data_IF_161908867581
#
_entry.id   IF_161908867581
#
_cell.length_a   1.000
_cell.length_b   1.000
_cell.length_c   1.000
_cell.angle_alpha   90.00
_cell.angle_beta   90.00
_cell.angle_gamma   90.00
#
_symmetry.space_group_name_H-M   'P 1'
#
loop_
_entity.id
_entity.type
_entity.pdbx_description
1 polymer ?
#
# COMPACT_ATOMS: atom_id res chain seq x y z
N UNK A 1 -18.38 7.50 31.48
CA UNK A 1 -18.22 6.48 30.71
C UNK A 1 -17.19 5.58 32.00
N UNK A 2 -17.78 4.01 32.25
CA UNK A 2 -17.17 3.66 33.26
C UNK A 2 -16.20 2.45 32.66
N UNK A 3 -14.59 2.49 33.63
CA UNK A 3 -13.74 1.69 32.96
C UNK A 3 -14.03 0.62 32.19
N UNK A 4 -14.47 -0.58 32.57
CA UNK A 4 -15.40 -1.81 31.94
C UNK A 4 -15.68 -1.84 30.86
N UNK A 5 -16.56 -0.96 30.43
CA UNK A 5 -17.32 0.06 29.35
C UNK A 5 -16.75 0.34 28.07
N UNK A 6 -15.59 1.30 28.83
CA UNK A 6 -14.41 1.29 28.29
C UNK A 6 -14.09 0.64 26.75
N UNK A 7 -13.37 -0.07 28.23
CA UNK A 7 -12.40 -1.27 28.10
C UNK A 7 -13.10 -2.54 26.92
N UNK A 8 -14.62 -2.36 27.14
CA UNK A 8 -15.29 -3.82 26.34
C UNK A 8 -15.33 -2.91 24.89
N UNK A 9 -15.77 -1.86 24.77
CA UNK A 9 -15.88 -0.91 23.21
C UNK A 9 -14.57 -0.87 22.67
N UNK A 10 -13.17 -0.70 23.09
CA UNK A 10 -12.28 -1.13 22.67
C UNK A 10 -11.87 -2.59 22.24
N UNK A 11 -12.22 -3.24 23.14
CA UNK A 11 -12.28 -5.06 22.60
C UNK A 11 -13.04 -5.05 21.41
N UNK A 12 -14.13 -4.59 21.43
CA UNK A 12 -15.18 -4.90 19.91
C UNK A 12 -15.04 -3.91 18.63
N UNK A 13 -14.40 -3.00 19.17
CA UNK A 13 -13.68 -2.05 17.98
C UNK A 13 -12.41 -2.70 17.29
N UNK A 14 -11.66 -3.08 17.62
CA UNK A 14 -10.09 -3.62 17.69
C UNK A 14 -9.86 -5.09 17.38
N UNK A 15 -10.65 -6.01 18.30
CA UNK A 15 -10.65 -7.03 17.58
C UNK A 15 -12.05 -7.67 16.70
N UNK A 16 -13.18 -7.28 17.78
CA UNK A 16 -14.15 -8.02 16.69
C UNK A 16 -14.58 -7.29 15.39
N UNK A 17 -14.56 -6.00 15.40
CA UNK A 17 -15.07 -5.15 13.88
C UNK A 17 -14.21 -5.70 12.67
N UNK A 18 -13.11 -5.90 12.73
CA UNK A 18 -12.37 -6.16 11.13
C UNK A 18 -12.96 -7.88 11.25
N UNK A 19 -13.06 -8.54 12.47
CA UNK A 19 -13.16 -9.82 11.14
C UNK A 19 -14.57 -9.64 11.28
N UNK A 20 -15.47 -9.13 11.85
CA UNK A 20 -17.29 -9.56 11.05
C UNK A 20 -17.19 -8.40 9.80
N UNK A 21 -16.09 -7.24 9.64
CA UNK A 21 -16.32 -6.70 8.43
C UNK A 21 -15.69 -7.64 7.26
N UNK A 22 -14.78 -8.57 7.77
CA UNK A 22 -14.60 -8.95 7.03
C UNK A 22 -15.23 -10.63 6.07
N UNK A 23 -15.96 -10.94 6.90
CA UNK A 23 -17.01 -12.26 6.92
C UNK A 23 -18.36 -11.46 6.17
N UNK A 24 -18.82 -10.26 6.49
CA UNK A 24 -19.70 -9.56 5.75
C UNK A 24 -19.56 -9.25 4.35
N UNK A 25 -18.58 -8.83 4.26
CA UNK A 25 -17.45 -8.40 2.63
C UNK A 25 -17.27 -9.89 2.10
N UNK A 26 -16.79 -10.95 2.79
CA UNK A 26 -17.10 -12.22 1.74
C UNK A 26 -18.01 -12.88 1.70
N UNK A 27 -19.09 -12.78 2.72
CA UNK A 27 -20.38 -13.42 2.69
C UNK A 27 -21.19 -12.56 1.13
N UNK A 28 -21.17 -11.32 1.21
CA UNK A 28 -21.50 -10.45 -0.36
C UNK A 28 -20.69 -10.90 -1.37
N UNK A 29 -19.58 -11.27 -1.05
CA UNK A 29 -19.03 -11.76 -2.37
C UNK A 29 -19.54 -12.66 -3.10
N UNK A 30 -19.62 -13.94 -1.94
CA UNK A 30 -19.77 -15.08 -2.08
C UNK A 30 -21.14 -15.51 -3.03
N UNK A 31 -22.24 -14.25 -2.38
CA UNK A 31 -23.93 -14.09 -3.05
C UNK A 31 -23.82 -13.55 -4.38
N UNK A 32 -22.52 -12.71 -4.43
CA UNK A 32 -22.66 -11.95 -6.07
C UNK A 32 -21.45 -12.90 -7.10
N UNK A 33 -21.18 -14.23 -6.81
CA UNK A 33 -20.19 -15.18 -7.87
C UNK A 33 -20.70 -16.20 -6.75
N UNK A 34 -21.74 -17.02 -6.93
CA UNK A 34 -21.56 -18.45 -6.36
C UNK A 34 -21.04 -19.43 -6.96
N UNK A 35 -19.94 -19.76 -5.89
CA UNK A 35 -19.21 -20.42 -6.06
C UNK A 35 -19.72 -22.22 -6.90
N UNK A 36 -19.94 -22.43 -7.64
CA UNK A 36 -20.69 -23.85 -8.19
C UNK A 36 -19.59 -24.93 -7.12
N UNK A 37 -18.80 -25.45 -6.48
CA UNK A 37 -17.88 -25.98 -5.81
C UNK A 37 -18.18 -26.06 -4.59
N UNK A 38 -18.77 -25.21 -3.44
CA UNK A 38 -19.17 -24.73 -2.33
C UNK A 38 -20.63 -25.11 -2.03
N UNK A 39 -20.81 -25.65 -1.77
CA UNK A 39 -22.59 -26.07 -0.96
C UNK A 39 -23.04 -24.42 -0.42
N UNK A 40 -24.02 -24.25 -0.91
CA UNK A 40 -24.94 -23.07 -0.35
C UNK A 40 -25.21 -23.20 1.09
N UNK A 41 -24.77 -23.59 2.27
CA UNK A 41 -24.42 -23.31 3.24
C UNK A 41 -23.77 -22.46 3.73
N UNK A 42 -24.38 -21.19 3.77
CA UNK A 42 -23.79 -19.70 4.41
C UNK A 42 -23.71 -20.72 6.28
N UNK A 43 -21.97 -20.96 6.51
CA UNK A 43 -21.48 -21.33 7.91
C UNK A 43 -21.99 -20.22 8.26
N UNK A 44 -23.44 -20.81 9.48
CA UNK A 44 -23.56 -19.34 10.66
C UNK A 44 -22.36 -18.53 10.72
N UNK A 45 -22.90 -17.47 10.63
CA UNK A 45 -21.87 -16.01 10.54
C UNK A 45 -21.02 -16.51 12.27
N UNK A 46 -21.90 -16.59 13.36
CA UNK A 46 -21.09 -16.84 14.88
C UNK A 46 -19.86 -18.15 14.05
N UNK A 47 -19.92 -19.35 13.97
CA UNK A 47 -18.85 -20.56 13.85
C UNK A 47 -17.38 -19.78 12.84
N UNK A 48 -17.98 -18.67 12.11
CA UNK A 48 -17.17 -18.23 11.06
C UNK A 48 -16.43 -17.07 12.09
N UNK A 49 -16.60 -16.05 12.94
CA UNK A 49 -16.54 -15.61 14.21
C UNK A 49 -15.50 -15.91 14.75
N UNK A 50 -15.63 -16.94 15.42
CA UNK A 50 -15.04 -17.94 16.07
C UNK A 50 -14.03 -18.60 15.93
N UNK A 51 -13.92 -18.73 14.60
CA UNK A 51 -12.88 -19.74 13.46
C UNK A 51 -12.06 -18.19 13.36
N UNK A 52 -12.34 -17.55 12.95
CA UNK A 52 -11.18 -15.90 13.37
C UNK A 52 -10.82 -15.51 14.39
N UNK A 53 -11.41 -15.79 15.57
CA UNK A 53 -11.11 -15.44 16.72
C UNK A 53 -9.81 -16.07 17.05
N UNK A 54 -10.57 -17.60 17.06
CA UNK A 54 -9.19 -18.53 17.36
C UNK A 54 -8.02 -18.54 16.36
N UNK A 55 -8.35 -18.27 15.24
CA UNK A 55 -7.02 -17.92 14.31
C UNK A 55 -6.04 -16.51 14.59
N UNK A 56 -6.96 -15.65 15.19
CA UNK A 56 -6.60 -14.05 15.76
C UNK A 56 -5.87 -14.38 17.22
N UNK A 57 -6.16 -15.79 17.49
CA UNK A 57 -5.90 -15.92 19.23
C UNK A 57 -4.55 -17.02 19.43
N UNK A 58 -4.52 -17.96 18.07
CA UNK A 58 -3.07 -18.40 17.59
C UNK A 58 -2.35 -17.67 17.21
N UNK A 59 -2.41 -16.80 16.15
CA UNK A 59 -1.18 -16.26 16.13
C UNK A 59 -0.74 -14.72 17.16
N UNK A 60 -1.81 -14.81 17.87
CA UNK A 60 -1.28 -13.98 19.47
C UNK A 60 -0.28 -14.62 20.19
N UNK A 61 -0.41 -15.68 20.28
CA UNK A 61 0.33 -16.74 20.80
C UNK A 61 2.15 -17.14 20.36
N UNK A 62 2.28 -17.18 19.17
CA UNK A 62 2.69 -17.28 18.02
C UNK A 62 3.58 -15.99 18.31
N UNK A 63 3.20 -14.24 17.93
CA UNK A 63 3.82 -13.26 17.99
C UNK A 63 4.69 -13.20 19.41
N UNK A 64 3.46 -13.75 20.48
CA UNK A 64 4.01 -13.60 21.93
C UNK A 64 5.47 -14.54 22.43
N UNK A 65 5.66 -15.66 21.59
CA UNK A 65 6.57 -16.01 21.46
C UNK A 65 8.38 -15.17 21.31
N UNK A 66 7.46 -14.37 19.85
CA UNK A 66 9.05 -13.62 19.02
C UNK A 66 9.09 -12.45 20.23
N UNK A 67 8.50 -11.54 20.86
CA UNK A 67 8.29 -10.12 21.66
C UNK A 67 9.22 -11.07 23.01
N UNK A 68 9.65 -11.89 23.22
CA UNK A 68 10.23 -12.65 24.83
C UNK A 68 9.72 -11.78 25.90
N UNK A 69 8.02 -12.22 25.89
CA UNK A 69 7.55 -11.62 27.35
C UNK A 69 7.37 -12.55 28.19
N UNK A 70 8.68 -12.07 29.10
CA UNK A 70 8.77 -12.70 30.52
C UNK A 70 8.21 -11.37 31.39
N UNK A 71 6.84 -11.60 32.08
CA UNK A 71 6.36 -10.59 31.94
C UNK A 71 5.33 -10.85 33.48
N UNK A 72 5.17 -10.37 34.07
CA UNK A 72 4.18 -10.67 35.60
C UNK A 72 2.66 -11.03 35.01
N UNK A 73 2.16 -12.07 35.48
CA UNK A 73 0.69 -12.31 35.17
C UNK A 73 -0.03 -11.41 34.48
N UNK A 74 -0.32 -10.11 34.89
CA UNK A 74 -1.10 -9.14 34.68
C UNK A 74 -0.79 -8.38 33.76
N UNK A 75 0.58 -7.88 33.48
CA UNK A 75 1.16 -7.33 32.33
C UNK A 75 1.24 -7.91 31.56
N UNK A 76 1.40 -9.73 31.33
CA UNK A 76 0.79 -10.61 30.10
C UNK A 76 -0.25 -10.98 29.67
N UNK A 77 -1.20 -10.71 30.74
CA UNK A 77 -3.02 -10.91 30.10
C UNK A 77 -2.85 -9.43 29.02
N UNK A 78 -2.29 -7.99 29.66
CA UNK A 78 -2.62 -7.20 28.76
C UNK A 78 -1.65 -6.95 27.14
N UNK A 79 -0.69 -7.84 27.31
CA UNK A 79 0.43 -8.16 26.17
C UNK A 79 -0.39 -8.95 24.98
N UNK A 80 -1.29 -9.96 25.86
CA UNK A 80 -2.08 -10.97 24.67
C UNK A 80 -3.25 -10.27 24.60
N UNK A 81 -3.81 -10.09 25.12
CA UNK A 81 -4.69 -8.92 24.36
C UNK A 81 -4.07 -7.94 23.51
N UNK A 82 -3.58 -7.05 23.46
CA UNK A 82 -2.63 -6.74 22.57
C UNK A 82 -2.69 -7.06 21.17
N UNK A 83 -1.63 -8.25 21.57
CA UNK A 83 -1.22 -8.93 20.43
C UNK A 83 -2.58 -9.69 19.36
N UNK A 84 -3.47 -9.78 20.08
CA UNK A 84 -4.65 -10.25 19.58
C UNK A 84 -5.10 -9.35 19.16
N UNK A 85 -5.64 -8.02 19.08
CA UNK A 85 -5.47 -7.17 18.73
C UNK A 85 -5.31 -6.42 17.41
N UNK A 86 -3.84 -6.85 17.49
CA UNK A 86 -3.19 -6.58 15.94
C UNK A 86 -3.04 -7.96 14.85
N UNK A 87 -3.11 -8.81 15.68
CA UNK A 87 -3.52 -9.71 14.99
C UNK A 87 -4.84 -10.30 13.98
N UNK A 88 -5.74 -9.21 14.90
CA UNK A 88 -7.24 -9.33 14.20
C UNK A 88 -7.25 -8.62 12.54
N UNK A 89 -6.18 -7.39 12.49
CA UNK A 89 -6.58 -6.98 11.21
C UNK A 89 -5.83 -7.88 9.82
N UNK A 90 -4.85 -8.63 10.19
CA UNK A 90 -3.83 -9.71 9.69
C UNK A 90 -5.11 -10.92 8.92
N UNK A 91 -5.14 -11.77 9.59
CA UNK A 91 -6.56 -12.84 9.99
C UNK A 91 -7.68 -12.13 9.22
N UNK A 92 -7.83 -10.97 9.07
CA UNK A 92 -9.42 -9.98 8.80
C UNK A 92 -9.24 -10.23 7.31
N UNK A 93 -8.14 -9.82 7.00
CA UNK A 93 -7.31 -9.40 5.56
C UNK A 93 -7.20 -10.51 4.99
N UNK A 94 -6.52 -11.96 5.29
CA UNK A 94 -6.47 -12.71 4.32
C UNK A 94 -7.33 -14.17 4.33
N UNK A 95 -8.81 -13.74 5.42
CA UNK A 95 -10.40 -13.98 5.10
C UNK A 95 -10.97 -13.98 3.86
N UNK A 96 -10.79 -12.14 4.04
CA UNK A 96 -11.31 -11.47 2.47
C UNK A 96 -10.48 -11.79 1.17
N UNK A 97 -9.35 -12.45 1.43
CA UNK A 97 -8.65 -12.35 0.30
C UNK A 97 -8.74 -13.97 0.01
N UNK A 98 -8.92 -14.94 0.71
CA UNK A 98 -9.26 -16.55 0.72
C UNK A 98 -10.33 -16.56 0.34
N UNK A 99 -11.07 -16.04 1.00
CA UNK A 99 -12.64 -16.38 1.06
C UNK A 99 -13.11 -17.16 2.10
N UNK A 100 -12.01 -17.99 2.89
CA UNK A 100 -12.35 -18.71 3.62
C UNK A 100 -10.87 -18.78 5.27
N UNK A 101 -11.50 -19.60 6.41
CA UNK A 101 -10.69 -19.13 7.65
C UNK A 101 -9.31 -19.39 6.87
N UNK A 102 -8.17 -19.19 7.90
CA UNK A 102 -6.95 -19.27 7.47
C UNK A 102 -6.77 -20.56 7.81
N UNK A 103 -5.45 -20.97 7.02
CA UNK A 103 -4.71 -22.84 7.35
C UNK A 103 -3.47 -22.27 8.21
N UNK A 104 -3.02 -23.15 8.64
CA UNK A 104 -1.59 -22.85 9.76
C UNK A 104 -0.33 -22.68 8.85
N UNK A 105 -0.12 -23.16 8.03
CA UNK A 105 0.82 -22.42 6.99
C UNK A 105 0.70 -20.95 6.36
N UNK A 106 -0.58 -20.60 6.11
CA UNK A 106 -0.86 -19.09 6.32
C UNK A 106 -0.53 -18.55 7.26
N UNK A 107 -0.89 -18.89 8.32
CA UNK A 107 -0.39 -18.10 9.91
C UNK A 107 0.93 -18.13 9.86
N UNK A 108 2.04 -19.29 9.74
CA UNK A 108 3.25 -19.60 9.56
C UNK A 108 4.10 -18.41 8.76
N UNK A 109 3.07 -17.89 7.61
CA UNK A 109 3.77 -16.85 6.64
C UNK A 109 3.79 -15.59 7.40
N UNK A 110 3.12 -15.53 7.44
CA UNK A 110 2.35 -14.01 8.43
C UNK A 110 3.38 -13.95 9.64
N UNK A 111 3.26 -14.82 10.33
CA UNK A 111 4.52 -14.66 11.43
C UNK A 111 5.83 -14.52 11.19
N UNK A 112 6.00 -15.18 10.57
CA UNK A 112 8.03 -14.99 9.84
C UNK A 112 7.74 -13.84 9.03
N UNK A 113 6.51 -13.00 8.77
CA UNK A 113 7.07 -11.81 8.24
C UNK A 113 7.27 -10.52 9.39
N UNK A 114 6.13 -10.94 10.38
CA UNK A 114 5.98 -9.91 11.20
C UNK A 114 7.24 -10.17 12.24
N UNK A 115 8.10 -10.89 12.63
CA UNK A 115 9.30 -11.49 12.95
C UNK A 115 10.46 -10.43 12.35
N UNK A 116 9.95 -10.51 11.26
CA UNK A 116 11.11 -9.42 10.27
C UNK A 116 10.45 -7.88 11.18
N UNK A 117 9.69 -7.73 10.93
CA UNK A 117 9.58 -6.20 11.79
C UNK A 117 9.49 -5.98 13.18
N UNK A 118 9.69 -6.99 14.05
CA UNK A 118 9.99 -6.56 15.67
C UNK A 118 11.28 -6.48 15.54
N UNK A 119 12.64 -6.99 14.89
CA UNK A 119 13.89 -7.00 15.23
C UNK A 119 14.49 -5.59 14.55
N UNK A 120 13.28 -4.58 13.55
CA UNK A 120 13.54 -3.38 14.09
C UNK A 120 13.28 -2.68 15.39
N UNK A 121 12.24 -3.13 16.07
CA UNK A 121 11.83 -2.25 16.94
C UNK A 121 12.54 -2.24 18.04
N UNK A 122 13.47 -3.38 18.31
CA UNK A 122 14.99 -3.48 19.37
C UNK A 122 15.81 -2.41 19.70
N UNK A 123 15.78 -1.11 18.15
CA UNK A 123 16.52 -0.23 18.67
C UNK A 123 15.47 1.08 19.49
N UNK A 124 14.91 0.49 19.95
CA UNK A 124 14.80 1.43 20.85
C UNK A 124 13.89 1.41 22.46
N UNK A 125 14.47 2.10 23.49
CA UNK A 125 13.86 1.19 24.97
C UNK A 125 13.54 2.92 25.44
N UNK A 126 12.39 2.67 25.93
CA UNK A 126 11.46 3.88 27.02
C UNK A 126 11.17 2.90 28.24
N UNK A 127 10.05 3.34 29.18
CA UNK A 127 10.09 2.78 30.32
C UNK A 127 8.33 3.04 30.86
N UNK A 128 7.23 1.95 31.11
CA UNK A 128 6.35 1.37 30.95
C UNK A 128 4.98 2.11 31.86
N UNK A 129 4.00 1.61 31.48
CA UNK A 129 2.85 1.15 32.33
C UNK A 129 1.39 0.32 31.21
N UNK A 130 1.09 -0.99 31.64
CA UNK A 130 0.34 -2.23 30.84
C UNK A 130 -1.42 -1.19 30.60
N UNK A 131 -1.68 -0.50 31.39
CA UNK A 131 -2.87 0.05 30.82
C UNK A 131 -2.88 1.17 29.94
N UNK A 132 -1.89 1.39 29.74
CA UNK A 132 -1.91 2.36 28.51
C UNK A 132 -1.01 1.85 27.40
N UNK A 133 -1.29 0.83 27.07
CA UNK A 133 -0.85 -0.18 25.98
C UNK A 133 -1.78 0.16 25.20
N UNK A 134 -3.42 -0.10 25.47
CA UNK A 134 -4.54 -0.38 24.27
C UNK A 134 -4.40 0.78 23.75
N UNK A 135 -4.46 1.58 24.71
CA UNK A 135 -5.43 3.01 24.70
C UNK A 135 -4.15 3.84 23.79
N UNK A 136 -3.39 3.69 23.65
CA UNK A 136 -1.86 4.18 22.43
C UNK A 136 -1.56 3.87 21.40
N UNK A 137 -2.10 2.52 21.11
CA UNK A 137 -2.61 1.87 19.87
C UNK A 137 -3.04 3.31 18.84
N UNK A 138 -3.86 4.12 19.13
CA UNK A 138 -4.41 4.86 18.08
C UNK A 138 -4.61 6.36 18.52
N UNK A 139 -4.59 6.65 20.04
CA UNK A 139 -4.60 8.21 20.40
C UNK A 139 -3.71 8.24 21.94
N UNK A 140 -3.05 9.76 21.41
CA UNK A 140 -1.80 10.23 21.56
C UNK A 140 -0.40 8.85 21.28
N UNK A 141 0.37 9.23 20.96
CA UNK A 141 1.28 8.28 20.64
C UNK A 141 2.48 8.91 21.66
N UNK A 142 2.17 7.88 22.86
CA UNK A 142 3.13 8.36 23.70
C UNK A 142 4.13 6.59 24.42
N UNK A 143 5.47 6.05 24.02
CA UNK A 143 5.65 4.84 23.92
C UNK A 143 5.66 5.12 25.51
N UNK A 144 5.00 4.17 25.96
CA UNK A 144 5.48 3.93 27.82
C UNK A 144 6.53 2.94 27.54
N UNK A 145 6.31 1.67 27.69
CA UNK A 145 7.63 0.63 27.32
C UNK A 145 8.32 0.74 26.14
N UNK A 146 9.30 -0.16 26.30
CA UNK A 146 10.08 -1.24 25.13
C UNK A 146 9.45 -1.73 24.13
N UNK A 147 7.66 -2.74 25.08
CA UNK A 147 7.30 -3.78 24.64
C UNK A 147 6.10 -3.09 24.10
N UNK A 148 5.42 -1.96 24.63
CA UNK A 148 4.74 -0.57 23.45
C UNK A 148 5.40 -0.70 22.54
N UNK A 149 6.33 -0.14 22.11
CA UNK A 149 7.54 0.67 20.87
C UNK A 149 6.80 -0.78 20.06
N UNK A 150 7.33 -1.54 20.37
CA UNK A 150 7.17 -3.10 19.24
C UNK A 150 5.40 -3.07 19.08
N UNK A 151 4.85 -2.69 19.56
CA UNK A 151 3.53 -3.06 19.85
C UNK A 151 3.50 -2.13 18.38
N UNK A 152 3.69 -1.40 18.54
CA UNK A 152 3.49 0.33 17.86
C UNK A 152 4.38 0.69 16.23
N UNK A 153 5.42 -0.44 16.32
CA UNK A 153 5.87 -0.96 14.86
C UNK A 153 5.18 -2.01 14.06
N UNK A 154 5.02 -2.80 14.96
CA UNK A 154 3.64 -3.80 14.11
C UNK A 154 3.12 -3.16 13.96
N UNK A 155 1.75 -2.32 14.85
CA UNK A 155 0.77 -1.57 14.17
C UNK A 155 0.97 -0.61 12.86
N UNK A 156 1.78 0.14 13.03
CA UNK A 156 2.31 1.15 11.90
C UNK A 156 2.24 0.52 10.59
N UNK A 157 2.91 -0.62 10.74
CA UNK A 157 3.41 -1.32 9.52
C UNK A 157 2.25 -2.15 9.18
N UNK A 158 1.04 -2.71 9.70
CA UNK A 158 0.54 -3.55 9.17
C UNK A 158 -0.26 -3.31 7.88
N UNK A 159 0.05 -1.81 7.60
CA UNK A 159 -0.73 -1.97 6.07
C UNK A 159 0.17 -2.18 5.03
N UNK A 160 1.31 -2.30 5.57
CA UNK A 160 2.22 -2.58 4.25
C UNK A 160 2.45 -4.13 4.43
N UNK A 161 2.65 -5.15 5.57
CA UNK A 161 2.60 -6.34 5.71
C UNK A 161 1.03 -6.71 5.01
N UNK A 162 0.27 -6.24 4.82
CA UNK A 162 -0.99 -6.55 4.27
C UNK A 162 -1.23 -6.64 2.49
N UNK A 163 -0.72 -5.47 2.42
CA UNK A 163 -0.54 -5.47 1.03
C UNK A 163 0.11 -6.68 0.38
N UNK A 164 1.49 -6.83 1.02
CA UNK A 164 2.43 -7.86 1.00
C UNK A 164 2.26 -9.04 0.70
N UNK A 165 1.35 -9.36 1.68
CA UNK A 165 0.69 -10.82 1.89
C UNK A 165 -0.52 -10.90 1.00
N UNK A 166 -1.55 -9.62 0.34
CA UNK A 166 -2.15 -9.47 -0.45
C UNK A 166 -1.36 -9.95 -1.81
N UNK A 167 -0.55 -9.44 -1.84
CA UNK A 167 0.07 -9.76 -3.40
C UNK A 167 1.69 -9.62 -3.48
N UNK A 168 2.92 -10.46 -3.66
CA UNK A 168 4.25 -10.14 -3.24
C UNK A 168 4.90 -9.73 -4.36
N UNK A 169 4.44 -10.14 -5.39
CA UNK A 169 5.04 -9.91 -6.79
C UNK A 169 6.21 -10.30 -7.08
N UNK A 170 5.89 -11.91 -6.69
CA UNK A 170 6.24 -12.78 -7.20
C UNK A 170 7.77 -13.05 -6.08
N UNK A 171 7.88 -12.46 -5.46
CA UNK A 171 9.15 -12.33 -4.56
C UNK A 171 8.87 -13.35 -3.13
N UNK A 172 9.78 -13.86 -2.15
CA UNK A 172 9.09 -14.31 -0.85
C UNK A 172 8.54 -13.37 -0.28
N UNK A 173 7.57 -13.77 0.77
CA UNK A 173 7.02 -12.51 1.24
C UNK A 173 7.73 -12.16 2.60
N UNK A 174 8.60 -12.72 3.17
CA UNK A 174 9.03 -12.77 4.54
C UNK A 174 10.27 -11.63 4.21
N UNK A 175 11.20 -11.93 2.75
CA UNK A 175 12.08 -10.95 2.43
C UNK A 175 11.98 -10.22 1.82
N UNK A 176 10.65 -9.39 1.19
CA UNK A 176 10.01 -8.56 1.04
C UNK A 176 9.48 -7.65 1.85
N UNK A 177 8.65 -8.06 3.32
CA UNK A 177 8.46 -7.35 4.48
C UNK A 177 10.02 -6.59 5.04
N UNK A 178 11.04 -7.68 4.98
CA UNK A 178 11.93 -7.01 5.82
C UNK A 178 12.56 -5.89 4.93
N UNK A 179 13.08 -5.99 3.24
CA UNK A 179 13.08 -4.58 2.13
C UNK A 179 12.14 -3.98 2.49
N UNK A 180 10.90 -3.74 2.26
CA UNK A 180 10.05 -2.58 2.42
C UNK A 180 10.42 -1.81 3.76
N UNK A 181 10.58 -2.55 4.84
CA UNK A 181 10.35 -2.58 6.04
C UNK A 181 11.66 -1.72 6.64
N UNK A 182 12.60 -1.71 6.24
CA UNK A 182 13.93 -1.52 6.03
C UNK A 182 14.05 -0.04 5.36
N UNK A 183 13.44 0.14 4.48
CA UNK A 183 13.20 1.37 3.50
C UNK A 183 12.33 2.19 4.18
N UNK A 184 10.93 1.64 4.69
CA UNK A 184 9.87 3.05 4.90
C UNK A 184 10.99 3.50 6.52
N UNK A 185 11.38 2.64 7.32
CA UNK A 185 12.54 2.86 8.65
C UNK A 185 13.44 3.98 7.85
N UNK A 186 13.86 4.08 7.28
CA UNK A 186 15.70 4.79 6.85
C UNK A 186 14.35 6.21 5.83
N UNK A 187 13.29 5.80 5.34
CA UNK A 187 12.89 7.11 4.78
C UNK A 187 12.45 7.74 6.12
N UNK A 188 11.29 7.42 6.73
CA UNK A 188 10.92 8.09 8.20
C UNK A 188 11.74 8.87 8.55
N UNK A 189 12.73 8.14 9.47
CA UNK A 189 14.25 9.06 9.93
C UNK A 189 14.57 10.50 9.11
N UNK A 190 14.71 9.91 7.97
CA UNK A 190 15.25 10.86 6.85
C UNK A 190 14.27 11.59 6.66
N UNK A 191 13.24 11.94 6.16
CA UNK A 191 11.87 12.79 6.78
C UNK A 191 12.33 13.89 8.03
N UNK A 192 11.86 12.88 9.29
CA UNK A 192 12.31 13.29 10.28
C UNK A 192 13.23 14.54 10.79
N UNK A 193 14.63 13.86 10.60
CA UNK A 193 15.64 15.05 10.13
C UNK A 193 15.71 15.99 9.39
N UNK A 194 14.96 15.75 8.10
CA UNK A 194 14.94 17.16 7.30
C UNK A 194 13.94 17.94 7.82
N UNK A 195 13.00 17.80 8.40
CA UNK A 195 11.62 18.41 8.96
C UNK A 195 11.60 19.11 10.24
N UNK A 196 11.57 18.14 11.20
CA UNK A 196 12.50 18.43 12.73
C UNK A 196 13.69 18.14 13.47
N UNK A 197 14.42 18.99 13.11
CA UNK A 197 15.70 18.57 13.46
C UNK A 197 15.84 18.37 14.78
N UNK A 198 15.36 19.25 15.64
CA UNK A 198 15.64 19.89 17.10
C UNK A 198 14.34 19.09 17.93
N UNK A 199 14.27 18.15 17.97
CA UNK A 199 13.32 16.88 18.37
C UNK A 199 14.16 16.61 19.93
N UNK A 200 13.93 16.58 21.15
CA UNK A 200 14.68 15.91 22.16
C UNK A 200 14.34 14.33 21.38
N UNK A 201 14.96 13.23 22.59
CA UNK A 201 14.88 12.08 22.05
C UNK A 201 13.77 11.19 21.88
N UNK A 202 12.49 11.63 23.39
CA UNK A 202 11.42 10.91 23.13
C UNK A 202 10.29 11.27 21.83
N UNK A 203 10.46 12.85 21.77
CA UNK A 203 9.84 13.49 20.55
C UNK A 203 10.18 13.08 19.63
N UNK A 204 11.76 12.80 19.23
CA UNK A 204 12.41 12.13 17.98
C UNK A 204 11.61 10.67 17.56
N UNK A 205 11.67 9.61 18.73
CA UNK A 205 11.05 8.85 18.57
C UNK A 205 9.42 8.53 18.21
N UNK A 206 8.75 9.21 18.84
CA UNK A 206 7.49 10.27 18.53
C UNK A 206 7.33 10.59 17.14
N UNK A 207 7.75 11.32 16.52
CA UNK A 207 7.74 11.48 15.25
C UNK A 207 7.80 10.87 14.15
N UNK A 208 9.27 9.88 14.77
CA UNK A 208 9.56 9.29 13.62
C UNK A 208 8.61 7.89 13.42
N UNK A 209 7.94 7.00 14.27
CA UNK A 209 6.55 6.42 14.50
C UNK A 209 5.28 6.97 13.76
N UNK A 210 5.52 8.28 13.90
CA UNK A 210 4.10 8.97 13.25
C UNK A 210 4.35 9.09 11.43
N UNK A 211 5.79 9.15 11.48
CA UNK A 211 6.25 9.88 10.10
C UNK A 211 6.13 8.17 9.65
N UNK A 212 6.62 7.03 10.47
CA UNK A 212 6.36 5.42 9.72
C UNK A 212 5.29 5.17 8.96
N UNK A 213 3.99 5.12 10.60
CA UNK A 213 3.04 5.46 9.74
C UNK A 213 2.18 5.60 8.48
N UNK A 214 2.44 7.24 8.36
CA UNK A 214 2.21 7.90 7.30
C UNK A 214 2.84 7.24 5.64
N UNK A 215 3.83 6.55 5.82
CA UNK A 215 5.33 5.82 4.83
C UNK A 215 4.69 4.83 4.68
N UNK A 216 4.06 4.06 5.80
CA UNK A 216 3.20 2.46 6.03
C UNK A 216 1.86 2.90 4.94
N UNK A 217 1.16 3.43 5.42
CA UNK A 217 -0.06 3.43 4.63
C UNK A 217 -0.10 4.41 2.79
N UNK A 218 1.02 5.10 2.96
CA UNK A 218 1.56 5.77 1.42
C UNK A 218 1.93 4.24 0.63
N UNK A 219 2.65 3.24 1.15
CA UNK A 219 3.20 2.90 0.68
C UNK A 219 2.40 1.20 0.33
N UNK A 220 1.34 1.43 1.31
CA UNK A 220 0.29 -0.06 1.02
C UNK A 220 -0.49 0.62 -0.09
N UNK A 221 -0.88 2.06 0.23
CA UNK A 221 -1.81 2.50 -1.47
C UNK A 221 -1.08 2.58 -2.70
N UNK A 222 0.11 2.61 -2.89
CA UNK A 222 1.13 2.76 -3.97
C UNK A 222 1.02 0.92 -4.12
N UNK A 223 1.17 -0.21 -3.55
CA UNK A 223 1.09 -1.57 -3.53
C UNK A 223 -0.13 -1.87 -4.29
N UNK A 224 -1.15 -1.56 -3.64
CA UNK A 224 -2.92 -1.70 -4.41
C UNK A 224 -2.69 -1.25 -5.76
N UNK A 225 -2.11 -0.06 -6.14
CA UNK A 225 -2.63 0.54 -7.00
C UNK A 225 -1.74 -0.17 -8.15
N UNK A 226 -0.73 -0.71 -7.82
CA UNK A 226 0.68 -1.09 -9.28
C UNK A 226 0.18 -2.85 -9.12
N UNK A 227 -0.54 -3.36 -7.96
CA UNK A 227 -1.11 -4.46 -7.98
C UNK A 227 -2.53 -4.29 -9.17
N UNK A 228 -3.27 -3.61 -9.08
CA UNK A 228 -4.84 -3.51 -10.02
C UNK A 228 -3.92 -2.94 -11.42
N UNK A 229 -2.80 -2.53 -11.54
CA UNK A 229 -2.63 -2.26 -13.01
C UNK A 229 -1.94 -3.57 -13.48
N UNK A 230 -1.65 -4.07 -13.00
CA UNK A 230 -0.73 -5.29 -13.31
C UNK A 230 -2.53 -6.22 -13.38
N UNK A 231 -3.00 -6.76 -12.78
CA UNK A 231 -4.15 -6.79 -12.85
C UNK A 231 -4.99 -6.63 -14.26
N UNK A 232 -5.17 -5.21 -14.65
CA UNK A 232 -5.85 -4.95 -15.90
C UNK A 232 -4.85 -5.14 -16.99
N UNK A 233 -3.62 -5.29 -16.79
CA UNK A 233 -2.76 -5.18 -17.84
C UNK A 233 -2.61 -6.93 -18.44
N UNK A 234 -2.58 -7.18 -20.02
CA UNK A 234 -2.28 -8.06 -20.74
C UNK A 234 -1.22 -8.67 -20.72
N UNK A 235 -0.77 -9.37 -20.59
CA UNK A 235 0.23 -10.34 -20.49
C UNK A 235 1.57 -9.51 -21.49
N UNK A 236 1.06 -9.69 -22.38
CA UNK A 236 1.55 -8.86 -23.66
C UNK A 236 1.92 -7.81 -23.79
N UNK A 237 1.36 -6.51 -22.83
CA UNK A 237 1.50 -5.69 -22.93
C UNK A 237 2.44 -5.49 -21.58
N UNK A 238 2.15 -6.44 -20.51
CA UNK A 238 3.15 -6.09 -19.47
C UNK A 238 4.93 -6.86 -19.16
N UNK A 239 5.70 -6.73 -20.67
CA UNK A 239 6.77 -7.23 -20.76
C UNK A 239 7.52 -6.13 -21.24
N UNK A 240 6.66 -4.70 -21.88
CA UNK A 240 7.45 -3.74 -21.90
C UNK A 240 7.33 -2.65 -20.82
N UNK A 241 6.80 -2.99 -19.23
CA UNK A 241 6.33 -2.30 -18.07
C UNK A 241 7.96 -2.38 -17.48
N UNK A 242 8.18 -1.41 -16.78
CA UNK A 242 9.02 -0.84 -15.82
C UNK A 242 8.68 -2.56 -14.59
N UNK A 243 10.26 -3.08 -13.53
CA UNK A 243 9.74 -3.93 -13.13
C UNK A 243 8.24 -2.85 -11.83
N UNK A 244 7.45 -3.69 -11.39
CA UNK A 244 6.84 -3.41 -10.54
C UNK A 244 6.65 -2.86 -9.41
N UNK A 245 8.38 -3.21 -8.62
CA UNK A 245 8.73 -2.61 -7.50
C UNK A 245 9.60 -1.22 -7.92
N UNK A 246 10.09 -1.23 -8.71
CA UNK A 246 10.14 0.03 -9.12
C UNK A 246 9.49 1.21 -9.31
N UNK A 247 8.40 0.87 -10.48
CA UNK A 247 7.16 1.71 -10.62
C UNK A 247 6.72 1.98 -9.13
N UNK A 248 6.42 0.82 -8.21
CA UNK A 248 5.42 1.28 -6.71
C UNK A 248 6.68 2.32 -6.18
N UNK A 249 8.40 2.21 -6.41
CA UNK A 249 8.80 3.46 -5.35
C UNK A 249 8.89 4.40 -5.81
N UNK A 250 8.72 4.68 -7.06
CA UNK A 250 8.57 5.95 -7.97
C UNK A 250 7.45 6.92 -7.06
N UNK A 251 6.34 5.92 -7.50
CA UNK A 251 5.45 6.51 -6.86
C UNK A 251 4.87 6.81 -5.40
N UNK A 252 5.64 5.77 -4.35
CA UNK A 252 6.43 6.00 -3.39
C UNK A 252 6.50 7.33 -3.00
N UNK A 253 7.86 7.87 -3.84
CA UNK A 253 8.43 8.85 -3.16
C UNK A 253 8.49 9.95 -3.48
N UNK A 254 7.29 10.10 -4.70
CA UNK A 254 6.52 11.59 -5.57
C UNK A 254 5.45 11.70 -4.21
N UNK A 255 4.44 10.92 -3.74
CA UNK A 255 3.92 11.20 -2.30
C UNK A 255 4.68 11.58 -1.59
N UNK A 256 5.89 11.09 -0.89
CA UNK A 256 6.73 11.21 0.41
C UNK A 256 7.11 12.81 0.21
N UNK A 257 7.26 13.08 -1.19
CA UNK A 257 7.71 14.24 -1.64
C UNK A 257 6.72 15.28 -1.54
N UNK A 258 5.49 14.99 -2.03
CA UNK A 258 4.32 16.21 -1.77
C UNK A 258 4.30 16.16 -0.35
N UNK A 259 4.60 15.41 0.73
CA UNK A 259 4.20 15.43 2.24
C UNK A 259 4.85 16.36 2.78
N UNK A 260 6.66 16.31 2.12
CA UNK A 260 7.22 17.30 2.97
C UNK A 260 6.98 18.48 2.11
N UNK A 261 6.51 18.74 1.22
CA UNK A 261 6.40 20.24 0.77
C UNK A 261 5.42 20.78 1.31
N UNK A 262 4.35 19.68 2.15
CA UNK A 262 2.85 20.13 3.02
C UNK A 262 3.43 20.59 4.34
N UNK A 263 4.31 20.12 5.12
CA UNK A 263 5.29 19.37 5.97
C UNK A 263 6.08 21.14 6.49
N UNK A 264 6.67 21.11 5.27
CA UNK A 264 7.46 22.85 5.04
C UNK A 264 6.97 23.93 4.81
N UNK A 265 5.30 23.89 4.47
CA UNK A 265 4.20 24.83 4.84
C UNK A 265 3.56 25.63 6.56
N UNK A 266 3.46 23.89 6.87
CA UNK A 266 3.21 23.77 8.30
C UNK A 266 3.91 24.13 9.30
N UNK A 267 5.10 23.83 9.11
CA UNK A 267 6.26 23.60 10.22
C UNK A 267 7.28 24.89 10.24
N UNK A 268 6.87 25.98 10.77
CA UNK A 268 7.91 27.33 10.51
C UNK A 268 9.53 27.12 11.30
N UNK A 269 10.33 27.24 10.17
CA UNK A 269 11.53 27.49 10.00
C UNK A 269 12.39 26.15 9.38
N UNK A 270 10.87 25.04 8.99
CA UNK A 270 11.34 23.13 8.55
C UNK A 270 12.32 24.08 7.14
N UNK A 271 13.50 24.12 6.63
CA UNK A 271 14.03 24.45 5.76
C UNK A 271 14.90 22.31 4.92
N UNK A 272 13.81 22.04 4.57
CA UNK A 272 14.58 20.23 3.85
C UNK A 272 15.62 21.26 3.77
N UNK A 273 16.78 20.20 3.76
CA UNK A 273 17.97 19.76 2.99
C UNK A 273 17.95 18.95 1.77
N UNK A 274 17.34 19.46 0.94
CA UNK A 274 17.41 18.62 -0.34
C UNK A 274 18.58 18.18 -0.97
N UNK A 275 18.71 17.04 -0.91
CA UNK A 275 19.84 16.07 -1.79
C UNK A 275 19.36 16.53 -3.50
N UNK A 276 20.02 17.19 -3.39
CA UNK A 276 19.94 17.01 -5.30
C UNK A 276 20.94 16.15 -5.63
N UNK A 277 20.12 15.12 -6.26
CA UNK A 277 20.40 13.67 -6.95
C UNK A 277 19.65 13.76 -8.03
N UNK A 278 20.78 14.54 -9.29
CA UNK A 278 21.07 14.34 -10.33
C UNK A 278 19.48 14.10 -11.47
N UNK A 279 19.59 14.97 -12.42
CA UNK A 279 18.94 14.78 -13.84
C UNK A 279 17.50 14.39 -13.97
N UNK A 280 16.85 15.59 -14.05
CA UNK A 280 15.82 15.36 -15.62
C UNK A 280 15.75 17.01 -15.85
N UNK A 281 16.12 17.23 -17.15
CA UNK A 281 15.98 18.52 -17.84
C UNK A 281 14.37 19.32 -17.53
N UNK A 282 13.85 19.75 -17.15
CA UNK A 282 12.42 20.62 -17.82
C UNK A 282 12.78 20.55 -19.33
N UNK A 283 11.96 20.67 -19.95
CA UNK A 283 11.44 21.14 -21.07
C UNK A 283 11.87 22.27 -21.26
N UNK A 284 12.44 23.23 -22.02
CA UNK A 284 12.67 24.40 -22.41
C UNK A 284 11.78 24.82 -23.39
N UNK A 285 10.35 25.74 -22.32
CA UNK A 285 9.53 26.44 -23.22
C UNK A 285 10.03 27.49 -23.89
N UNK A 286 9.87 27.28 -25.01
CA UNK A 286 10.13 28.20 -26.09
C UNK A 286 9.46 29.32 -26.27
N UNK A 287 9.76 30.66 -25.86
CA UNK A 287 9.15 31.92 -25.78
C UNK A 287 8.92 32.05 -27.31
N UNK A 288 7.60 32.68 -27.70
CA UNK A 288 7.71 33.21 -28.90
C UNK A 288 7.88 34.47 -29.55
N UNK A 289 8.78 35.31 -29.71
CA UNK A 289 8.93 36.03 -30.35
C UNK A 289 8.32 36.65 -31.27
N UNK A 290 7.77 37.65 -30.44
CA UNK A 290 7.15 38.74 -30.79
C UNK A 290 8.02 39.75 -31.40
N UNK A 291 7.55 40.06 -32.69
CA UNK A 291 8.40 40.94 -33.75
C UNK A 291 7.07 42.03 -34.20
N UNK A 292 7.24 43.43 -34.27
CA UNK A 292 6.11 44.10 -34.33
C UNK A 292 7.07 45.40 -34.69
N UNK A 293 5.96 46.49 -35.64
CA UNK A 293 5.79 46.44 -36.76
C UNK A 293 6.05 47.45 -37.78
N UNK A 294 5.97 47.43 -39.57
CA UNK A 294 5.75 48.20 -40.22
C UNK A 294 5.53 48.11 -41.89
N UNK A 295 4.54 48.65 -42.66
CA UNK A 295 4.04 49.47 -42.65
C UNK A 295 2.71 49.25 -43.95
N UNK A 296 1.36 49.56 -43.81
CA UNK A 296 0.59 49.63 -44.72
C UNK A 296 0.94 50.27 -46.40
N UNK A 297 0.18 50.53 -47.48
CA UNK A 297 -1.50 50.04 -46.85
C UNK A 297 -2.33 49.44 -48.16
N UNK A 298 -3.46 49.65 -47.79
CA UNK A 298 -4.93 49.12 -48.93
C UNK A 298 -4.82 47.94 -49.53
N UNK A 299 -7.06 48.12 -49.22
CA UNK A 299 -7.86 47.50 -50.14
C UNK A 299 -8.04 46.31 -50.05
N UNK A 300 -9.55 46.32 -49.79
CA UNK A 300 -10.49 44.87 -50.24
C UNK A 300 -11.37 44.97 -51.24
N UNK A 301 -12.23 44.48 -52.02
CA UNK A 301 -13.36 43.37 -51.61
C UNK A 301 -13.06 42.24 -53.05
N UNK A 302 -14.52 41.30 -52.96
CA UNK A 302 -14.98 40.60 -52.42
C UNK A 302 -14.99 38.97 -53.38
N UNK A 303 -15.39 37.87 -53.07
CA UNK A 303 -16.04 36.62 -53.57
C UNK A 303 -17.34 36.91 -54.44
N UNK A 304 -18.04 35.89 -55.24
CA UNK A 304 -17.55 34.57 -55.53
C UNK A 304 -18.03 33.97 -56.61
N UNK A 305 -18.89 32.55 -56.90
CA UNK A 305 -18.68 31.12 -56.53
C UNK A 305 -18.63 30.43 -57.64
N UNK A 306 -18.60 29.14 -58.15
CA UNK A 306 -19.29 27.75 -58.26
C UNK A 306 -18.94 26.76 -58.74
N UNK A 307 -19.51 25.61 -58.66
CA UNK A 307 -20.04 24.41 -59.00
C UNK A 307 -18.59 23.14 -59.65
N UNK A 308 -18.72 22.06 -59.09
CA UNK A 308 -18.99 20.62 -59.37
C UNK A 308 -18.70 20.40 -60.54
N UNK A 309 -17.72 19.06 -61.13
CA UNK A 309 -18.53 17.69 -61.47
C UNK A 309 -17.46 16.99 -61.87
N UNK A 310 -17.57 15.73 -61.27
CA UNK A 310 -17.48 14.48 -61.35
C UNK A 310 -17.01 13.72 -63.54
N UNK A 311 -16.35 12.62 -62.66
CA UNK A 311 -16.43 11.52 -63.71
C UNK A 311 -15.50 11.68 -64.98
N UNK A 312 -14.66 10.91 -65.98
CA UNK A 312 -14.82 9.52 -65.77
C UNK A 312 -13.24 8.68 -66.18
N UNK A 313 -12.59 7.56 -65.43
CA UNK A 313 -11.98 6.56 -66.59
C UNK A 313 -10.72 6.78 -67.93
N UNK A 314 -9.06 6.70 -67.14
CA UNK A 314 -9.24 5.10 -67.84
C UNK A 314 -7.48 4.85 -68.23
N UNK A 315 -6.99 3.92 -67.87
CA UNK A 315 -5.76 2.94 -67.98
C UNK A 315 -4.23 3.22 -67.52
N UNK A 316 -3.60 2.39 -66.11
CA UNK A 316 -2.48 1.22 -66.15
C UNK A 316 -1.63 1.40 -66.86
N UNK A 317 -0.33 1.06 -66.32
CA UNK A 317 0.54 0.45 -64.89
C UNK A 317 1.81 0.73 -64.97
N UNK A 318 2.61 0.84 -63.63
CA UNK A 318 3.47 0.06 -63.29
C UNK A 318 4.16 0.14 -61.81
N UNK A 319 4.05 -1.09 -61.38
CA UNK A 319 5.54 -1.24 -60.27
C UNK A 319 4.85 -1.46 -58.84
N UNK A 320 4.84 -1.79 -57.93
CA UNK A 320 5.28 -3.19 -56.77
C UNK A 320 5.79 -2.44 -55.61
N UNK A 321 6.10 -2.84 -54.68
CA UNK A 321 5.21 -3.90 -53.67
C UNK A 321 4.82 -3.80 -52.74
N UNK A 322 4.03 -4.43 -51.74
CA UNK A 322 3.97 -4.72 -50.38
C UNK A 322 2.73 -5.47 -49.99
N UNK A 323 3.00 -6.58 -49.27
CA UNK A 323 2.99 -7.92 -48.60
C UNK A 323 1.44 -7.75 -48.01
N UNK A 324 0.76 -9.05 -48.71
CA UNK A 324 -0.68 -9.30 -48.45
C UNK A 324 -0.52 -11.23 -47.50
N UNK A 325 -0.95 -10.97 -46.37
CA UNK A 325 -0.27 -12.00 -45.47
C UNK A 325 -1.61 -12.90 -45.03
N UNK A 326 -2.22 -13.88 -46.09
CA UNK A 326 -2.74 -15.08 -46.21
C UNK A 326 -2.35 -16.40 -46.88
N UNK A 327 -1.07 -16.29 -46.66
CA UNK A 327 -0.43 -17.89 -47.45
C UNK A 327 -0.17 -18.39 -46.86
N UNK A 328 -1.24 -18.98 -45.34
CA UNK A 328 -1.01 -19.71 -44.29
C UNK A 328 -2.24 -21.01 -44.68
N UNK A 329 -2.71 -21.01 -45.91
CA UNK A 329 -3.23 -22.18 -46.19
C UNK A 329 -3.17 -22.55 -47.47
N UNK A 330 -2.03 -23.65 -47.55
CA UNK A 330 -1.77 -24.55 -48.87
C UNK A 330 -1.05 -25.79 -48.58
N UNK A 331 -1.63 -27.10 -48.49
CA UNK A 331 -1.43 -28.31 -47.97
C UNK A 331 -0.67 -29.05 -49.16
N UNK A 332 -0.06 -29.85 -48.59
CA UNK A 332 -0.12 -31.06 -49.99
C UNK A 332 1.73 -31.54 -49.88
N UNK A 333 1.62 -32.94 -49.35
CA UNK A 333 2.91 -34.27 -49.88
C UNK A 333 4.05 -33.85 -50.66
N UNK A 334 4.77 -34.30 -50.10
CA UNK A 334 5.74 -35.78 -50.38
C UNK A 334 5.84 -36.26 -49.42
#
# INVERSE_FOLDING_TARGET
MDTKSYFLTQVLERLAAPLVAAISEVSVRNMMVPDPSQPGAMRPEAEQVAGLLTKATQMSIGLSNLVDVSLPENEADSMRLALTTLSSPLIANLYRLTGRVPNDSELDRIMSAMNSVITYSDHFVTAGDANARMQHMDTDFFPVDPHQITLQYMNVLLPAVNSIMAYSFGQPEKKLVQDVTERLVKEAKTFRENIFSELNDKEAVRAELAILRMAALIYSQCHFAEMAKLMATEEQARQGLAPAMTTLWQAFGLRLQMLEVVAEALVPGAKSKRTSSSSSKAPEVEKPIQQMPAEAPAASPPAPPVEAKTEDNTANPSSAPASNPMAFFAKKTS
#
